data_IF_030059764722
#
_entry.id   IF_030059764722
#
_cell.length_a   1.000
_cell.length_b   1.000
_cell.length_c   1.000
_cell.angle_alpha   90.00
_cell.angle_beta   90.00
_cell.angle_gamma   90.00
#
_symmetry.space_group_name_H-M   'P 1'
#
loop_
_entity.id
_entity.type
_entity.pdbx_description
1 polymer ?
#
# COMPACT_ATOMS: atom_id res chain seq x y z
N UNK A 1 -1.81 21.59 31.41
CA UNK A 1 -2.85 21.30 31.15
C UNK A 1 -2.51 21.34 29.53
N UNK A 2 -2.73 20.56 29.04
CA UNK A 2 -3.09 19.13 28.67
C UNK A 2 -3.03 17.77 27.71
N UNK A 3 -1.79 17.06 28.29
CA UNK A 3 -1.77 15.62 27.52
C UNK A 3 -2.67 14.85 27.69
N UNK A 4 -3.21 14.60 28.34
CA UNK A 4 -4.35 14.00 29.16
C UNK A 4 -5.78 14.03 27.94
N UNK A 5 -6.08 15.05 27.16
CA UNK A 5 -7.06 15.14 26.47
C UNK A 5 -6.68 14.55 25.16
N UNK A 6 -5.05 14.67 24.54
CA UNK A 6 -4.57 14.07 23.42
C UNK A 6 -5.03 13.05 23.24
N UNK A 7 -5.06 11.32 23.99
CA UNK A 7 -5.42 10.27 24.18
C UNK A 7 -6.58 9.83 24.43
N UNK A 8 -7.75 10.84 24.49
CA UNK A 8 -8.96 10.44 24.67
C UNK A 8 -10.17 10.40 22.96
N UNK A 9 -9.38 11.07 22.39
CA UNK A 9 -10.22 11.65 21.11
C UNK A 9 -9.59 10.68 19.77
N UNK A 10 -8.08 9.95 20.07
CA UNK A 10 -7.66 8.88 19.28
C UNK A 10 -8.47 7.63 19.35
N UNK A 11 -8.85 7.44 21.00
CA UNK A 11 -9.70 6.50 20.87
C UNK A 11 -11.15 6.36 20.86
N UNK A 12 -11.49 7.49 20.52
CA UNK A 12 -12.89 7.72 19.98
C UNK A 12 -13.22 7.52 18.46
N UNK A 13 -11.94 8.14 17.61
CA UNK A 13 -12.26 7.54 15.94
C UNK A 13 -11.69 6.02 16.48
N UNK A 14 -10.81 5.33 17.08
CA UNK A 14 -10.66 4.19 17.24
C UNK A 14 -11.20 3.06 17.64
N UNK A 15 -12.54 3.48 18.00
CA UNK A 15 -13.38 2.49 18.45
C UNK A 15 -14.97 2.07 17.82
N UNK A 16 -15.07 3.03 16.85
CA UNK A 16 -15.84 2.47 15.66
C UNK A 16 -15.81 1.79 14.75
N UNK A 17 -15.30 0.74 14.82
CA UNK A 17 -15.00 0.05 13.34
C UNK A 17 -14.91 -1.60 13.46
N UNK A 18 -16.34 -1.66 14.20
CA UNK A 18 -16.52 -3.52 14.52
C UNK A 18 -17.79 -4.25 14.09
N UNK A 19 -18.14 -4.20 12.40
CA UNK A 19 -18.52 -5.65 11.78
C UNK A 19 -20.16 -4.80 11.53
N UNK A 20 -19.62 -5.04 10.35
CA UNK A 20 -21.05 -5.48 9.32
C UNK A 20 -20.24 -6.07 7.64
N UNK A 21 -19.71 -7.52 7.59
CA UNK A 21 -19.52 -7.98 6.73
C UNK A 21 -20.80 -8.12 5.59
N UNK A 22 -21.37 -7.01 4.95
CA UNK A 22 -22.33 -7.18 3.61
C UNK A 22 -21.32 -7.45 2.54
N UNK A 23 -21.50 -8.71 2.08
CA UNK A 23 -20.70 -9.15 0.86
C UNK A 23 -21.82 -8.57 -0.54
N UNK A 24 -21.48 -7.39 -1.01
CA UNK A 24 -21.94 -7.11 -1.71
C UNK A 24 -21.43 -7.99 -3.27
N UNK A 25 -22.11 -8.99 -3.82
CA UNK A 25 -21.89 -9.06 -5.12
C UNK A 25 -22.39 -8.58 -6.31
N UNK A 26 -21.52 -7.86 -6.59
CA UNK A 26 -21.65 -6.62 -8.33
C UNK A 26 -21.82 -8.24 -9.14
N UNK A 27 -23.02 -7.28 -9.60
CA UNK A 27 -23.58 -8.34 -10.78
C UNK A 27 -23.18 -7.63 -12.43
N UNK A 28 -22.66 -9.26 -12.23
CA UNK A 28 -21.76 -9.36 -13.83
C UNK A 28 -23.11 -9.03 -15.01
N UNK A 29 -22.68 -7.82 -15.95
CA UNK A 29 -23.25 -8.01 -16.99
C UNK A 29 -22.30 -7.09 -17.72
N UNK A 30 -21.68 -7.70 -18.71
CA UNK A 30 -22.22 -8.19 -20.16
C UNK A 30 -21.26 -9.20 -20.70
N UNK A 31 -21.52 -10.46 -21.41
CA UNK A 31 -20.80 -10.98 -22.03
C UNK A 31 -20.36 -10.36 -23.25
N UNK A 32 -19.10 -9.83 -23.33
CA UNK A 32 -17.39 -9.85 -24.51
C UNK A 32 -17.06 -11.05 -23.51
N UNK A 33 -16.69 -11.83 -25.11
CA UNK A 33 -15.91 -12.96 -24.86
C UNK A 33 -14.35 -12.19 -25.06
N UNK A 34 -13.62 -11.97 -24.06
CA UNK A 34 -12.65 -11.65 -23.99
C UNK A 34 -11.87 -12.45 -23.07
N UNK A 35 -11.34 -13.62 -24.03
CA UNK A 35 -10.05 -15.02 -23.57
C UNK A 35 -9.26 -14.67 -23.39
N UNK A 36 -8.52 -13.64 -22.90
CA UNK A 36 -7.23 -12.87 -23.09
C UNK A 36 -6.79 -12.76 -21.54
N UNK A 37 -7.00 -13.63 -20.36
CA UNK A 37 -6.40 -13.83 -18.78
C UNK A 37 -5.13 -14.23 -19.30
N UNK A 38 -3.96 -13.61 -19.24
CA UNK A 38 -2.52 -14.13 -19.22
C UNK A 38 -2.56 -14.89 -17.67
N UNK A 39 -1.55 -16.20 -17.43
CA UNK A 39 -1.42 -16.17 -16.48
C UNK A 39 0.85 -16.20 -16.57
N UNK A 40 1.25 -15.43 -15.78
CA UNK A 40 2.59 -15.93 -16.14
C UNK A 40 3.31 -16.46 -14.56
N UNK A 41 4.16 -17.38 -14.84
CA UNK A 41 4.65 -17.92 -13.66
C UNK A 41 5.71 -16.60 -13.52
N UNK A 42 6.25 -16.73 -12.14
CA UNK A 42 7.00 -15.40 -11.89
C UNK A 42 8.20 -16.41 -11.34
N UNK A 43 9.47 -15.78 -11.98
CA UNK A 43 10.85 -16.30 -12.28
C UNK A 43 11.37 -16.73 -11.04
N UNK A 44 12.35 -17.24 -10.51
CA UNK A 44 13.50 -17.11 -9.62
C UNK A 44 13.92 -15.75 -9.20
N UNK A 45 14.68 -14.69 -10.52
CA UNK A 45 14.64 -13.53 -10.46
C UNK A 45 13.84 -12.73 -9.73
N UNK A 46 12.74 -13.13 -10.05
CA UNK A 46 11.49 -12.14 -9.68
C UNK A 46 11.48 -12.35 -7.35
N UNK A 47 11.53 -13.68 -7.17
CA UNK A 47 11.64 -14.29 -6.12
C UNK A 47 12.98 -14.11 -5.00
N UNK A 48 13.79 -13.81 -6.22
CA UNK A 48 15.33 -13.55 -4.76
C UNK A 48 15.59 -12.12 -4.72
N UNK A 49 15.19 -11.62 -5.32
CA UNK A 49 14.76 -10.02 -5.07
C UNK A 49 14.27 -9.99 -3.73
N UNK A 50 13.40 -10.85 -3.46
CA UNK A 50 12.91 -10.70 -1.95
C UNK A 50 13.60 -11.82 -0.66
N UNK A 51 13.98 -12.92 -1.37
CA UNK A 51 14.85 -13.53 -0.52
C UNK A 51 16.30 -13.18 0.38
N UNK A 52 17.02 -12.32 -0.82
CA UNK A 52 17.89 -11.40 -0.19
C UNK A 52 18.08 -10.22 0.69
N UNK A 53 16.44 -9.88 1.46
CA UNK A 53 16.42 -9.03 2.41
C UNK A 53 15.69 -9.12 3.90
N UNK A 54 14.97 -10.62 3.80
CA UNK A 54 14.71 -11.47 4.51
C UNK A 54 15.95 -12.61 5.24
N UNK A 55 16.90 -12.26 5.29
CA UNK A 55 18.22 -12.81 6.30
C UNK A 55 18.23 -11.93 7.62
N UNK A 56 17.66 -11.98 8.05
CA UNK A 56 17.68 -11.79 9.74
C UNK A 56 17.08 -11.82 10.69
N UNK A 57 15.80 -12.46 11.36
CA UNK A 57 15.29 -12.21 12.14
C UNK A 57 16.02 -12.09 13.78
N UNK A 58 15.93 -11.21 14.43
CA UNK A 58 16.60 -11.30 15.80
C UNK A 58 15.92 -12.93 16.81
N UNK A 59 17.07 -13.71 16.89
CA UNK A 59 16.75 -14.93 17.71
C UNK A 59 15.95 -14.74 19.08
N UNK A 60 15.08 -15.23 19.28
CA UNK A 60 14.27 -15.48 20.08
C UNK A 60 14.82 -16.09 21.52
N UNK A 61 15.89 -15.36 21.98
CA UNK A 61 16.64 -16.07 23.24
C UNK A 61 15.53 -16.32 24.10
N UNK A 62 15.09 -17.51 24.42
CA UNK A 62 13.79 -18.21 25.61
C UNK A 62 14.87 -18.39 26.87
N UNK A 63 14.91 -17.43 27.63
CA UNK A 63 14.19 -17.83 28.99
C UNK A 63 16.01 -18.59 30.15
N UNK A 64 15.66 -18.12 31.14
CA UNK A 64 16.07 -18.45 32.54
C UNK A 64 17.10 -17.54 32.99
N UNK A 65 17.59 -17.18 34.37
CA UNK A 65 17.84 -17.07 35.58
C UNK A 65 19.05 -16.56 36.15
N UNK A 66 19.29 -15.54 37.03
CA UNK A 66 20.28 -15.27 38.07
C UNK A 66 20.54 -13.88 37.82
N UNK A 67 20.70 -13.27 38.68
CA UNK A 67 20.79 -11.23 39.02
C UNK A 67 21.97 -11.96 39.14
N UNK A 68 22.98 -11.18 38.12
CA UNK A 68 24.07 -10.28 38.44
C UNK A 68 24.77 -9.32 37.17
N UNK A 69 24.99 -8.25 37.79
CA UNK A 69 25.41 -6.89 37.36
C UNK A 69 26.36 -6.89 35.92
N UNK A 70 26.00 -6.69 34.81
CA UNK A 70 26.59 -6.14 33.70
C UNK A 70 25.69 -4.77 32.93
N UNK A 71 26.11 -3.78 33.53
CA UNK A 71 25.73 -2.88 32.17
C UNK A 71 26.66 -2.40 31.16
N UNK A 72 26.58 -3.94 30.58
CA UNK A 72 26.73 -3.48 28.53
C UNK A 72 25.51 -2.81 28.57
N UNK A 73 26.01 -1.50 28.10
CA UNK A 73 25.54 -0.73 26.57
C UNK A 73 25.56 -1.93 25.73
N UNK A 74 23.87 -2.47 25.34
CA UNK A 74 23.49 -2.42 24.40
C UNK A 74 23.65 -1.63 23.19
N UNK A 75 24.91 -1.12 22.16
CA UNK A 75 24.89 -0.53 21.13
C UNK A 75 24.03 -1.16 20.49
N UNK A 76 23.08 -1.18 20.28
CA UNK A 76 21.91 -1.26 19.09
C UNK A 76 22.97 -0.32 17.72
N UNK A 77 23.33 -0.87 16.86
CA UNK A 77 24.07 -0.01 15.90
C UNK A 77 23.01 0.80 15.42
N UNK A 78 22.94 2.01 15.99
CA UNK A 78 21.92 3.08 15.04
C UNK A 78 22.69 2.97 13.47
N UNK A 79 21.56 2.84 12.54
CA UNK A 79 21.71 2.04 11.27
C UNK A 79 21.33 3.32 10.51
N UNK A 80 22.47 4.10 10.29
CA UNK A 80 22.89 5.65 9.77
C UNK A 80 21.92 5.48 8.23
N UNK A 81 20.58 6.38 7.73
CA UNK A 81 19.78 5.97 6.57
C UNK A 81 20.97 6.93 5.49
N UNK A 82 21.30 5.61 4.89
CA UNK A 82 22.34 6.05 3.77
C UNK A 82 21.25 5.86 2.14
N UNK A 83 20.65 6.94 1.68
CA UNK A 83 19.68 7.17 0.36
C UNK A 83 20.06 6.14 -0.33
N UNK A 84 21.51 6.49 -1.08
CA UNK A 84 22.37 5.71 -1.74
C UNK A 84 21.90 4.34 -1.87
N UNK A 85 22.29 3.50 -0.90
CA UNK A 85 22.38 2.42 -0.50
C UNK A 85 20.83 1.81 -0.42
N UNK A 86 19.74 2.89 0.26
CA UNK A 86 18.69 2.38 0.12
C UNK A 86 17.86 2.21 -0.93
N UNK A 87 18.85 3.28 -2.36
CA UNK A 87 18.03 2.93 -3.43
C UNK A 87 18.37 1.87 -3.99
N UNK A 88 19.72 1.44 -4.05
CA UNK A 88 20.45 0.63 -4.93
C UNK A 88 20.01 -0.88 -4.62
N UNK A 89 19.13 -0.95 -3.11
CA UNK A 89 18.76 -2.01 -2.57
C UNK A 89 17.16 -2.32 -3.50
N UNK A 90 16.42 -0.70 -3.09
CA UNK A 90 15.39 -0.65 -2.87
C UNK A 90 14.27 -0.88 -4.44
N UNK A 91 15.31 -0.17 -5.81
CA UNK A 91 15.05 -0.27 -7.35
C UNK A 91 14.30 -1.19 -7.86
N UNK A 92 15.55 -2.42 -7.33
CA UNK A 92 14.63 -3.83 -7.98
C UNK A 92 13.32 -4.15 -7.76
N UNK A 93 12.69 -3.92 -6.77
CA UNK A 93 11.03 -3.91 -6.45
C UNK A 93 10.44 -3.19 -7.56
N UNK A 94 11.02 -2.19 -8.54
CA UNK A 94 9.96 -1.85 -9.20
C UNK A 94 10.75 -1.55 -11.24
N UNK A 95 12.09 -2.59 -10.82
CA UNK A 95 12.19 -2.87 -12.30
C UNK A 95 11.47 -3.11 -13.59
N UNK A 96 10.89 -3.71 -13.00
CA UNK A 96 9.67 -4.21 -14.40
C UNK A 96 8.00 -4.35 -13.94
N UNK A 97 7.53 -4.52 -14.35
CA UNK A 97 5.68 -4.91 -14.50
C UNK A 97 5.99 -5.94 -13.27
N UNK A 98 6.21 -6.90 -13.67
CA UNK A 98 6.59 -8.25 -12.94
C UNK A 98 7.42 -8.24 -11.78
N UNK A 99 8.07 -6.88 -11.49
CA UNK A 99 8.95 -6.60 -9.93
C UNK A 99 7.88 -7.12 -9.05
N UNK A 100 7.98 -7.11 -7.87
CA UNK A 100 7.37 -7.47 -6.63
C UNK A 100 6.72 -5.70 -6.06
N UNK A 101 7.64 -4.43 -6.02
CA UNK A 101 6.48 -3.73 -6.04
C UNK A 101 5.20 -3.16 -7.08
N UNK A 102 5.60 -4.16 -8.11
CA UNK A 102 4.63 -3.37 -9.46
C UNK A 102 3.82 -4.31 -9.55
N UNK A 103 4.05 -5.66 -9.17
CA UNK A 103 2.78 -6.87 -8.54
C UNK A 103 2.44 -6.46 -7.52
N UNK A 104 2.75 -5.98 -6.26
CA UNK A 104 1.89 -5.09 -5.17
C UNK A 104 0.87 -4.04 -5.56
N UNK A 105 1.32 -2.91 -6.20
CA UNK A 105 0.50 -2.43 -6.74
C UNK A 105 -0.79 -2.49 -7.98
N UNK A 106 -0.20 -3.40 -8.65
CA UNK A 106 -1.20 -3.89 -9.56
C UNK A 106 -2.19 -5.00 -9.41
N UNK A 107 -1.80 -6.21 -8.11
CA UNK A 107 -2.98 -6.30 -6.77
C UNK A 107 -3.97 -5.42 -6.42
N UNK A 108 -3.23 -4.57 -5.61
CA UNK A 108 -3.96 -3.27 -4.78
C UNK A 108 -4.84 -2.51 -5.84
N UNK A 109 -4.59 -2.29 -7.50
CA UNK A 109 -5.86 -1.80 -8.37
C UNK A 109 -6.50 -2.75 -9.06
N UNK A 110 -6.39 -3.96 -8.46
CA UNK A 110 -7.40 -4.98 -8.93
C UNK A 110 -7.21 -5.35 -10.31
N UNK A 111 -5.89 -5.00 -10.99
CA UNK A 111 -5.75 -5.35 -12.53
C UNK A 111 -4.54 -6.65 -12.21
N UNK A 112 -4.10 -7.47 -11.25
CA UNK A 112 -3.71 -8.53 -11.04
C UNK A 112 -4.09 -9.30 -9.99
N UNK A 113 -4.01 -10.97 -10.14
CA UNK A 113 -4.21 -11.59 -9.44
C UNK A 113 -3.39 -12.87 -8.88
N UNK A 114 -2.62 -12.81 -7.74
CA UNK A 114 -1.27 -13.62 -6.96
C UNK A 114 -1.91 -14.49 -6.65
N UNK A 115 -1.81 -15.91 -7.53
CA UNK A 115 -1.77 -17.65 -6.80
C UNK A 115 -0.64 -18.32 -6.60
N UNK A 116 -0.47 -19.30 -5.83
CA UNK A 116 -0.15 -20.53 -5.86
C UNK A 116 -0.76 -21.53 -6.27
N UNK A 117 0.13 -21.84 -6.81
CA UNK A 117 -0.15 -23.47 -7.10
C UNK A 117 1.13 -24.45 -7.39
N UNK A 118 1.23 -25.57 -6.88
CA UNK A 118 1.98 -26.46 -7.26
C UNK A 118 3.74 -25.88 -6.60
N UNK A 119 3.94 -25.02 -5.50
CA UNK A 119 5.26 -24.49 -5.07
C UNK A 119 5.42 -23.44 -6.17
N UNK A 120 4.48 -23.29 -7.06
CA UNK A 120 5.20 -22.06 -8.05
C UNK A 120 4.11 -20.51 -7.41
N UNK A 121 4.90 -19.91 -8.09
CA UNK A 121 3.74 -18.38 -7.98
C UNK A 121 3.50 -17.83 -8.96
N UNK A 122 1.95 -17.92 -9.36
CA UNK A 122 1.66 -17.40 -10.59
C UNK A 122 1.15 -15.84 -10.47
N UNK A 123 1.37 -15.38 -11.42
CA UNK A 123 0.35 -13.42 -11.38
C UNK A 123 -0.35 -13.85 -12.86
N UNK A 124 -1.37 -13.49 -12.60
CA UNK A 124 -2.25 -13.34 -13.98
C UNK A 124 -2.79 -12.13 -13.64
N UNK A 125 -3.42 -11.35 -15.05
CA UNK A 125 -3.79 -10.50 -15.80
C UNK A 125 -5.36 -10.77 -15.25
N UNK A 126 -5.78 -9.51 -14.83
CA UNK A 126 -7.58 -9.29 -14.64
C UNK A 126 -7.99 -9.25 -16.14
N UNK A 127 -9.51 -9.54 -16.44
CA UNK A 127 -10.05 -8.18 -17.22
C UNK A 127 -9.94 -7.03 -16.80
N UNK A 128 -9.60 -6.64 -16.27
CA UNK A 128 -9.09 -4.54 -15.59
C UNK A 128 -7.58 -4.27 -16.13
N UNK A 129 -7.14 -5.29 -16.18
CA UNK A 129 -5.79 -4.83 -16.80
C UNK A 129 -5.98 -4.37 -18.00
N UNK A 130 -7.01 -5.06 -18.91
CA UNK A 130 -6.82 -5.05 -20.76
C UNK A 130 -7.72 -3.31 -20.45
N UNK A 131 -8.48 -2.82 -19.95
CA UNK A 131 -9.27 -1.95 -20.16
C UNK A 131 -10.19 -1.89 -18.56
N UNK A 132 -10.58 -0.64 -18.24
CA UNK A 132 -11.72 -0.47 -17.09
C UNK A 132 -11.70 1.18 -16.85
N UNK A 133 -13.22 1.61 -16.68
CA UNK A 133 -13.15 3.16 -16.27
C UNK A 133 -12.88 2.84 -14.86
N UNK A 134 -12.42 3.89 -14.24
CA UNK A 134 -12.21 4.11 -12.95
C UNK A 134 -13.87 4.83 -12.45
N UNK A 135 -14.32 4.11 -11.22
CA UNK A 135 -15.59 4.51 -11.15
C UNK A 135 -15.53 6.02 -10.53
N UNK A 136 -14.14 6.36 -9.84
CA UNK A 136 -14.33 7.70 -9.29
C UNK A 136 -14.43 9.12 -10.38
N UNK A 137 -13.76 8.54 -12.10
CA UNK A 137 -14.14 9.84 -12.75
C UNK A 137 -15.12 9.48 -13.09
N UNK A 138 -16.31 9.02 -13.30
CA UNK A 138 -17.39 8.39 -13.69
C UNK A 138 -18.63 9.64 -12.83
N UNK A 139 -17.75 9.92 -11.66
CA UNK A 139 -18.53 10.90 -10.44
C UNK A 139 -18.27 12.67 -11.11
N UNK A 140 -16.88 12.70 -12.10
CA UNK A 140 -17.14 14.24 -12.66
C UNK A 140 -17.10 14.29 -14.72
N UNK A 141 -17.74 12.75 -15.16
CA UNK A 141 -18.18 13.01 -16.47
C UNK A 141 -17.71 12.50 -17.52
N UNK A 142 -16.37 12.34 -16.36
CA UNK A 142 -15.34 12.01 -17.52
C UNK A 142 -15.07 10.20 -17.87
N UNK A 143 -15.19 9.85 -19.02
CA UNK A 143 -15.00 8.39 -19.92
C UNK A 143 -13.72 8.01 -19.94
N UNK A 144 -12.83 8.03 -19.12
CA UNK A 144 -11.21 7.13 -19.65
C UNK A 144 -10.86 6.14 -19.21
N UNK A 145 -10.34 5.56 -19.90
CA UNK A 145 -10.34 4.00 -19.82
C UNK A 145 -8.46 3.37 -19.66
N UNK A 146 -8.97 3.10 -18.53
CA UNK A 146 -7.50 2.10 -17.91
C UNK A 146 -6.93 1.00 -18.33
N UNK A 147 -5.63 1.36 -18.11
CA UNK A 147 -4.87 0.04 -18.97
C UNK A 147 -3.42 0.09 -17.95
N UNK A 148 -3.44 -1.25 -17.76
CA UNK A 148 -2.01 -1.90 -17.25
C UNK A 148 -2.26 -2.16 -15.25
N UNK A 149 -0.71 -2.29 -15.04
CA UNK A 149 -0.66 -2.50 -13.56
C UNK A 149 -1.14 -1.16 -12.83
N UNK A 150 -0.45 -0.13 -13.18
CA UNK A 150 -0.87 1.53 -12.43
C UNK A 150 -2.55 1.53 -13.16
N UNK A 151 -3.27 1.34 -13.61
CA UNK A 151 -4.78 1.73 -14.04
C UNK A 151 -4.02 3.09 -14.80
N UNK A 152 -3.41 2.73 -15.75
CA UNK A 152 -3.21 3.93 -16.28
C UNK A 152 -4.26 4.98 -17.44
N UNK A 153 -5.02 6.36 -17.05
CA UNK A 153 -5.77 6.88 -17.51
C UNK A 153 -5.48 7.34 -18.46
N UNK A 154 -5.32 6.57 -19.76
CA UNK A 154 -5.40 7.45 -21.32
C UNK A 154 -3.56 7.82 -21.13
N UNK A 155 -2.84 7.97 -20.49
CA UNK A 155 -1.44 8.25 -20.84
C UNK A 155 -0.39 7.82 -21.80
N UNK A 156 -0.75 6.49 -22.24
CA UNK A 156 -0.56 5.66 -22.52
C UNK A 156 -0.61 5.56 -24.04
N UNK A 157 -1.71 6.18 -24.44
CA UNK A 157 -2.54 6.26 -25.53
C UNK A 157 -3.45 4.81 -25.69
N UNK A 158 -3.49 4.00 -24.48
CA UNK A 158 -3.81 2.62 -24.79
C UNK A 158 -3.14 1.82 -25.19
N UNK A 159 -1.76 1.93 -25.43
CA UNK A 159 -0.86 1.00 -25.20
C UNK A 159 -0.73 0.40 -24.05
N UNK A 160 -0.92 -0.62 -24.15
CA UNK A 160 -0.26 -1.87 -22.52
C UNK A 160 1.04 -1.65 -22.13
N UNK A 161 2.32 -1.86 -23.10
CA UNK A 161 3.14 -2.16 -23.19
C UNK A 161 4.29 -0.78 -22.41
N UNK A 162 3.48 0.26 -23.39
CA UNK A 162 3.70 1.69 -22.97
C UNK A 162 3.39 2.03 -21.40
N UNK A 163 1.66 1.46 -21.11
CA UNK A 163 1.50 2.09 -19.33
C UNK A 163 2.07 0.79 -18.51
N UNK A 164 2.93 -0.35 -19.12
CA UNK A 164 3.71 -0.76 -18.22
C UNK A 164 4.94 -0.38 -17.76
N UNK A 165 5.75 0.37 -18.96
CA UNK A 165 6.92 1.24 -18.92
C UNK A 165 6.31 2.38 -17.61
N UNK A 166 5.30 2.96 -18.09
CA UNK A 166 5.50 4.25 -17.47
C UNK A 166 4.76 4.08 -15.72
N UNK A 167 4.51 3.28 -15.75
CA UNK A 167 4.02 2.54 -14.11
C UNK A 167 5.40 2.40 -13.86
N UNK A 168 6.27 1.48 -14.36
CA UNK A 168 7.24 1.31 -13.45
C UNK A 168 8.73 2.69 -13.15
N UNK A 169 8.64 3.55 -14.48
CA UNK A 169 9.27 4.64 -14.15
C UNK A 169 8.81 5.63 -13.27
N UNK A 170 7.50 5.90 -12.98
CA UNK A 170 7.19 6.49 -11.82
C UNK A 170 7.31 6.16 -10.82
N UNK A 171 7.49 4.70 -10.43
CA UNK A 171 7.48 4.06 -9.40
C UNK A 171 8.81 4.05 -8.85
N UNK A 172 9.80 4.28 -9.89
CA UNK A 172 11.33 4.06 -9.74
C UNK A 172 11.75 5.65 -9.32
N UNK A 173 10.85 6.37 -10.04
CA UNK A 173 10.63 8.19 -9.96
C UNK A 173 10.50 8.57 -8.79
N UNK A 174 9.78 8.17 -8.19
CA UNK A 174 9.29 8.53 -6.89
C UNK A 174 10.14 8.28 -5.29
N UNK A 175 10.21 6.49 -5.39
CA UNK A 175 11.28 5.88 -4.66
C UNK A 175 12.09 7.23 -3.57
N UNK A 176 13.37 7.59 -4.17
CA UNK A 176 13.84 8.36 -3.50
C UNK A 176 12.80 9.58 -2.26
N UNK A 177 11.98 9.58 -2.89
CA UNK A 177 11.10 10.79 -1.79
C UNK A 177 10.66 9.61 -0.71
N UNK A 178 10.17 8.69 -1.72
CA UNK A 178 9.66 7.65 -0.60
C UNK A 178 10.41 7.44 0.94
N UNK A 179 11.44 6.47 0.40
CA UNK A 179 12.61 6.48 0.96
C UNK A 179 12.73 7.75 2.12
N UNK A 180 13.18 8.24 1.82
CA UNK A 180 12.96 9.62 2.60
C UNK A 180 12.16 9.86 3.80
N UNK A 181 11.08 10.18 2.88
CA UNK A 181 9.91 10.66 4.00
C UNK A 181 9.19 9.48 5.38
N UNK A 182 10.09 8.25 4.46
CA UNK A 182 9.62 6.96 5.65
C UNK A 182 10.49 7.43 6.53
N UNK A 183 11.82 7.33 6.32
CA UNK A 183 12.92 7.15 7.17
C UNK A 183 12.57 8.64 8.27
N UNK A 184 12.50 9.63 7.55
CA UNK A 184 11.57 11.28 8.19
C UNK A 184 10.94 10.48 9.60
N UNK A 185 10.18 10.06 9.29
CA UNK A 185 9.05 9.55 10.73
C UNK A 185 9.48 8.54 11.45
N UNK A 186 10.58 8.19 11.67
CA UNK A 186 11.60 7.13 12.25
C UNK A 186 10.94 5.40 11.66
N UNK A 187 10.70 5.30 9.92
CA UNK A 187 10.56 3.85 9.91
C UNK A 187 11.37 4.14 8.54
N UNK A 188 12.08 2.25 9.15
CA UNK A 188 13.33 1.93 8.58
C UNK A 188 12.79 1.16 7.35
N UNK A 189 12.78 2.12 5.73
CA UNK A 189 11.82 1.71 4.57
C UNK A 189 12.92 0.69 4.33
N UNK A 190 14.12 0.37 4.82
CA UNK A 190 14.58 -0.82 4.13
C UNK A 190 14.61 -2.59 4.81
N UNK A 191 13.43 -2.35 6.36
CA UNK A 191 13.44 -3.29 7.44
C UNK A 191 11.65 -3.55 7.16
N UNK A 192 11.32 -2.53 6.94
CA UNK A 192 9.58 -2.34 6.35
C UNK A 192 9.02 -2.13 4.90
N UNK A 193 9.14 -3.36 4.34
CA UNK A 193 9.13 -3.70 3.20
C UNK A 193 7.00 -3.11 2.93
N UNK A 194 6.42 -3.82 3.90
CA UNK A 194 5.01 -3.37 3.55
C UNK A 194 4.52 -1.92 3.92
N UNK A 195 5.44 -0.82 4.65
CA UNK A 195 5.20 0.61 4.44
C UNK A 195 5.85 0.70 3.46
N UNK A 196 6.81 0.73 2.71
CA UNK A 196 7.40 1.15 1.51
C UNK A 196 6.54 0.99 -0.05
N UNK A 197 5.84 -0.34 0.12
CA UNK A 197 5.30 -0.94 -0.96
C UNK A 197 3.51 -0.15 -0.97
N UNK A 198 3.24 0.13 0.49
CA UNK A 198 2.00 1.05 0.75
C UNK A 198 2.12 2.18 0.16
N UNK A 199 3.02 3.07 0.76
CA UNK A 199 3.82 4.50 0.46
C UNK A 199 3.69 4.46 -1.23
N UNK A 200 4.19 3.42 -1.92
CA UNK A 200 4.14 3.42 -3.33
C UNK A 200 3.04 3.23 -4.52
N UNK A 201 1.81 2.48 -3.68
CA UNK A 201 0.92 2.07 -4.28
C UNK A 201 0.17 3.33 -3.79
N UNK A 202 0.12 4.17 -2.78
CA UNK A 202 -0.64 5.38 -2.44
C UNK A 202 0.00 6.82 -3.37
N UNK A 203 1.45 7.04 -3.77
CA UNK A 203 1.66 7.53 -4.43
C UNK A 203 1.31 7.27 -6.23
N UNK A 204 0.48 6.12 -6.50
CA UNK A 204 0.34 5.65 -8.20
C UNK A 204 -1.36 6.12 -7.68
N UNK A 205 -2.05 5.98 -6.73
CA UNK A 205 -3.45 6.05 -6.46
C UNK A 205 -3.64 7.51 -6.09
N UNK A 206 -3.15 8.44 -5.60
CA UNK A 206 -3.72 9.77 -4.96
C UNK A 206 -2.12 10.85 -5.76
N UNK A 207 -2.95 12.09 -5.04
CA UNK A 207 -1.96 13.40 -5.72
C UNK A 207 -0.78 13.19 -4.33
N UNK A 208 0.22 13.76 -4.58
CA UNK A 208 1.66 13.51 -4.24
C UNK A 208 1.47 14.52 -2.75
N UNK A 209 0.33 15.35 -2.81
CA UNK A 209 0.41 16.18 -1.11
C UNK A 209 -0.22 15.11 -0.58
N UNK A 210 -1.47 14.27 -0.75
CA UNK A 210 -1.75 12.70 0.02
C UNK A 210 -0.63 12.00 0.38
N UNK A 211 0.05 11.73 -0.81
CA UNK A 211 0.71 10.46 -0.83
C UNK A 211 1.69 10.83 0.72
N UNK A 212 2.12 11.75 0.73
CA UNK A 212 3.47 12.20 1.40
C UNK A 212 3.02 12.51 2.67
N UNK A 213 1.74 12.15 3.07
CA UNK A 213 1.36 12.38 4.36
C UNK A 213 1.33 10.86 4.95
N UNK A 214 1.21 9.53 4.59
CA UNK A 214 0.99 8.96 4.96
C UNK A 214 2.29 8.27 5.46
N UNK A 215 3.64 8.55 5.44
CA UNK A 215 4.50 7.95 6.57
C UNK A 215 4.32 8.62 7.82
N UNK A 216 4.18 10.09 8.24
CA UNK A 216 3.36 10.52 8.93
C UNK A 216 2.41 10.01 10.01
N UNK A 217 1.30 9.70 9.08
CA UNK A 217 0.00 9.17 9.52
C UNK A 217 0.44 7.93 10.04
N UNK A 218 1.48 6.85 9.63
CA UNK A 218 1.59 5.30 10.20
C UNK A 218 2.47 5.39 11.23
N UNK A 219 3.39 6.67 11.09
CA UNK A 219 3.83 6.72 12.27
C UNK A 219 3.19 7.18 13.52
N UNK A 220 2.10 7.79 13.69
CA UNK A 220 0.91 8.29 15.11
C UNK A 220 0.36 7.16 14.97
N UNK A 221 -0.02 6.51 14.05
CA UNK A 221 -1.11 5.00 13.83
C UNK A 221 -0.52 4.01 14.81
N UNK A 222 0.70 3.50 14.74
CA UNK A 222 1.73 2.78 15.56
C UNK A 222 2.19 3.45 17.08
N UNK A 223 1.88 4.73 17.06
CA UNK A 223 2.29 5.00 18.28
C UNK A 223 1.21 5.14 18.90
N UNK A 224 0.20 5.06 18.75
CA UNK A 224 -1.13 4.67 18.92
C UNK A 224 -1.83 3.43 19.38
N UNK A 225 -0.93 2.58 19.02
CA UNK A 225 -0.85 1.27 19.12
C UNK A 225 -1.85 0.24 17.97
N UNK A 226 -1.56 0.82 17.08
CA UNK A 226 -2.29 0.65 15.70
C UNK A 226 -0.95 -0.46 15.35
N UNK A 227 -1.14 -1.90 14.75
CA UNK A 227 -0.49 -2.59 14.28
C UNK A 227 -0.96 -3.33 12.16
N UNK A 228 -0.15 -3.68 11.80
CA UNK A 228 -0.32 -4.86 10.90
C UNK A 228 -1.01 -3.84 10.02
N UNK A 229 -1.89 -4.19 9.18
CA UNK A 229 -3.17 -4.12 7.98
C UNK A 229 -3.92 -2.92 8.87
N UNK A 230 -4.62 -2.87 9.64
CA UNK A 230 -5.34 -1.87 10.39
C UNK A 230 -4.75 -0.22 11.00
N UNK A 231 -3.07 -0.68 11.27
CA UNK A 231 -2.37 0.62 11.22
C UNK A 231 -2.15 1.08 9.52
N UNK A 232 -2.04 0.10 8.45
CA UNK A 232 -1.81 0.45 7.22
C UNK A 232 -3.23 1.34 6.53
N UNK A 233 -3.99 0.49 6.61
CA UNK A 233 -5.40 1.12 6.27
C UNK A 233 -5.56 2.52 6.78
N UNK A 234 -5.51 2.44 8.20
CA UNK A 234 -5.63 3.74 9.34
C UNK A 234 -5.06 5.15 8.23
N UNK A 235 -3.72 5.01 8.33
CA UNK A 235 -2.75 6.22 7.89
C UNK A 235 -2.97 6.20 6.42
N UNK A 236 -3.61 5.14 5.92
CA UNK A 236 -3.63 5.45 4.36
C UNK A 236 -4.87 6.66 4.31
N UNK A 237 -6.04 6.18 5.56
CA UNK A 237 -7.47 7.12 5.30
C UNK A 237 -6.90 8.55 6.21
N UNK A 238 -6.22 8.63 6.70
CA UNK A 238 -5.68 9.63 7.36
C UNK A 238 -5.14 10.66 6.75
N UNK A 239 -4.52 10.11 5.83
CA UNK A 239 -3.29 10.84 4.53
C UNK A 239 -4.03 12.19 4.47
N UNK A 240 -5.54 11.63 3.94
CA UNK A 240 -6.62 12.39 3.08
C UNK A 240 -6.75 13.89 4.12
N UNK A 241 -7.05 13.75 4.99
CA UNK A 241 -7.24 14.85 6.33
C UNK A 241 -6.30 16.00 6.08
N UNK A 242 -6.03 16.69 5.54
CA UNK A 242 -5.36 18.05 5.05
C UNK A 242 -5.72 19.53 5.27
N UNK A 243 -5.36 20.35 6.04
CA UNK A 243 -6.04 22.09 6.49
C UNK A 243 -5.56 22.40 5.14
N UNK A 244 -5.69 24.18 5.36
CA UNK A 244 -5.81 24.84 4.46
C UNK A 244 -4.22 25.01 3.75
N UNK A 245 -3.21 25.02 4.52
CA UNK A 245 -2.31 25.59 4.71
C UNK A 245 -1.62 24.09 4.09
N UNK A 246 -2.45 23.17 3.31
CA UNK A 246 -1.68 21.77 3.23
C UNK A 246 -0.91 20.33 4.04
N UNK A 247 -1.26 20.79 5.03
CA UNK A 247 -0.98 19.97 6.52
C UNK A 247 -1.77 19.17 6.60
N UNK A 248 -1.03 18.20 7.38
CA UNK A 248 -1.73 16.24 7.92
C UNK A 248 -2.44 17.30 8.95
N UNK A 249 -3.94 16.96 9.01
CA UNK A 249 -5.04 17.43 10.12
C UNK A 249 -6.08 16.87 10.25
N UNK A 250 -5.70 16.14 11.35
CA UNK A 250 -7.02 14.91 11.81
C UNK A 250 -8.51 15.92 12.37
N UNK A 251 -8.32 17.12 12.79
CA UNK A 251 -9.00 17.12 13.69
C UNK A 251 -9.63 18.71 13.31
N UNK A 252 -9.21 19.20 12.23
CA UNK A 252 -9.42 20.73 11.53
C UNK A 252 -9.50 20.64 9.84
N UNK A 253 -8.70 19.25 9.58
CA UNK A 253 -8.56 19.04 8.24
C UNK A 253 -9.70 18.55 7.74
N UNK A 254 -9.71 18.88 6.40
CA UNK A 254 -10.97 18.32 5.19
C UNK A 254 -10.83 16.85 4.65
N UNK A 255 -11.84 16.04 4.61
CA UNK A 255 -11.36 14.77 3.89
C UNK A 255 -10.97 15.14 2.24
N UNK A 256 -10.00 15.20 1.57
CA UNK A 256 -9.88 15.13 0.00
C UNK A 256 -9.97 14.70 -1.02
N UNK A 257 -10.55 12.89 -0.59
CA UNK A 257 -10.25 12.46 -1.24
C UNK A 257 -11.17 11.93 -2.25
N UNK A 258 -11.96 12.77 -2.77
CA UNK A 258 -12.66 13.60 -3.83
C UNK A 258 -13.06 12.44 -4.77
N UNK A 259 -12.60 11.74 -5.34
CA UNK A 259 -12.96 10.22 -6.45
C UNK A 259 -13.42 9.31 -5.60
N UNK A 260 -12.89 9.34 -4.52
CA UNK A 260 -13.39 8.01 -3.34
C UNK A 260 -15.04 8.55 -2.37
N UNK A 261 -14.72 9.62 -2.44
CA UNK A 261 -16.40 10.43 -1.51
C UNK A 261 -17.31 10.19 -2.71
N UNK A 262 -16.83 10.80 -4.08
CA UNK A 262 -17.84 10.53 -5.34
C UNK A 262 -18.09 8.88 -5.83
N UNK A 263 -17.68 8.23 -5.47
CA UNK A 263 -18.22 6.89 -5.31
C UNK A 263 -19.57 6.43 -3.92
N UNK A 264 -19.00 7.22 -2.92
CA UNK A 264 -20.13 6.78 -2.17
C UNK A 264 -21.19 7.84 -1.84
N UNK A 265 -21.08 8.83 -2.63
CA UNK A 265 -22.05 9.78 -2.46
C UNK A 265 -23.11 9.07 -4.02
N UNK A 266 -22.58 8.79 -5.18
CA UNK A 266 -23.05 8.26 -6.15
C UNK A 266 -23.80 7.11 -5.72
N UNK A 267 -23.08 5.78 -4.97
CA UNK A 267 -23.93 4.68 -4.49
C UNK A 267 -25.03 5.21 -3.18
N UNK A 268 -25.29 6.33 -3.16
CA UNK A 268 -26.23 6.93 -1.39
C UNK A 268 -26.02 5.49 -0.43
N UNK A 269 -24.70 5.72 -0.31
CA UNK A 269 -24.01 4.87 0.94
C UNK A 269 -24.23 5.43 2.33
N UNK A 270 -24.67 4.80 3.33
CA UNK A 270 -25.55 5.68 4.64
C UNK A 270 -24.04 5.32 5.09
N UNK A 271 -23.22 5.63 4.99
CA UNK A 271 -21.72 5.97 5.14
C UNK A 271 -21.07 7.08 5.73
N UNK A 272 -20.06 7.73 6.72
CA UNK A 272 -19.33 8.31 6.86
C UNK A 272 -18.36 8.95 5.65
N UNK A 273 -17.26 10.08 5.19
CA UNK A 273 -16.41 9.97 4.40
C UNK A 273 -15.13 8.91 4.79
N UNK A 274 -15.04 9.02 5.99
CA UNK A 274 -14.02 8.17 6.94
C UNK A 274 -13.84 6.97 6.84
N UNK A 275 -15.14 6.40 6.89
CA UNK A 275 -15.93 4.79 6.30
C UNK A 275 -15.86 4.54 4.82
N UNK A 276 -15.66 5.45 3.96
CA UNK A 276 -16.00 5.56 2.54
C UNK A 276 -14.42 5.24 1.87
N UNK A 277 -13.46 6.16 2.70
CA UNK A 277 -11.99 6.20 2.30
C UNK A 277 -11.44 5.10 2.62
N UNK A 278 -11.76 5.18 3.71
CA UNK A 278 -11.25 3.52 4.99
C UNK A 278 -11.55 2.09 4.12
N UNK A 279 -12.74 1.91 3.88
CA UNK A 279 -12.92 0.84 2.68
C UNK A 279 -12.49 0.15 1.97
N UNK A 280 -12.00 1.34 0.92
CA UNK A 280 -10.99 1.38 -0.49
C UNK A 280 -9.07 0.93 0.07
N UNK A 281 -8.96 1.72 1.18
CA UNK A 281 -7.44 1.76 1.91
C UNK A 281 -7.57 0.40 2.36
N UNK A 282 -8.51 -0.18 3.17
CA UNK A 282 -8.22 -1.39 3.58
C UNK A 282 -8.58 -2.77 2.45
N UNK A 283 -8.76 -2.40 1.70
CA UNK A 283 -9.01 -3.36 0.96
C UNK A 283 -7.13 -3.25 -0.53
N UNK A 284 -6.67 -2.37 -0.44
CA UNK A 284 -5.69 -1.72 -0.95
C UNK A 284 -4.49 -2.59 0.07
N UNK A 285 -4.46 -2.16 1.09
CA UNK A 285 -3.78 -2.85 2.38
C UNK A 285 -3.59 -4.30 2.38
N UNK A 286 -4.40 -4.73 2.36
CA UNK A 286 -4.95 -6.10 2.49
C UNK A 286 -4.17 -7.05 1.08
N UNK A 287 -4.63 -6.30 0.01
CA UNK A 287 -3.69 -6.39 -0.73
C UNK A 287 -2.51 -6.85 -1.16
N UNK A 288 -1.77 -5.47 -0.60
CA UNK A 288 -0.22 -5.53 -0.48
C UNK A 288 0.19 -6.65 0.41
N UNK A 289 -0.65 -6.91 1.74
CA UNK A 289 0.20 -8.19 2.00
C UNK A 289 -0.45 -9.37 2.28
N UNK A 290 -1.42 -10.11 1.46
CA UNK A 290 -1.65 -10.81 0.82
C UNK A 290 -0.06 -11.10 -0.18
N UNK A 291 0.11 -10.33 -1.49
CA UNK A 291 1.34 -10.59 -2.15
C UNK A 291 2.70 -10.75 -1.15
N UNK A 292 2.75 -9.94 -0.35
CA UNK A 292 3.85 -10.33 0.79
C UNK A 292 3.80 -11.63 1.02
N UNK A 293 2.51 -11.81 1.80
CA UNK A 293 2.61 -13.34 2.52
C UNK A 293 2.82 -14.49 1.44
N UNK A 294 2.31 -14.30 0.39
CA UNK A 294 3.02 -15.41 -1.18
C UNK A 294 4.13 -15.38 -1.12
N UNK A 295 4.80 -14.20 -1.55
CA UNK A 295 6.24 -14.48 -1.53
C UNK A 295 7.08 -15.11 -0.42
N UNK A 296 6.75 -14.85 0.92
CA UNK A 296 6.92 -14.88 1.99
C UNK A 296 7.03 -16.93 1.95
N UNK A 297 5.39 -17.48 1.25
CA UNK A 297 5.50 -18.75 1.36
C UNK A 297 6.45 -19.22 0.45
N UNK A 298 6.30 -18.66 -0.57
CA UNK A 298 7.13 -19.80 -1.88
C UNK A 298 8.75 -19.73 -1.23
N UNK A 299 9.36 -18.33 -0.58
CA UNK A 299 10.82 -18.61 -0.13
C UNK A 299 10.91 -19.46 0.58
N UNK A 300 9.94 -19.63 1.83
CA UNK A 300 10.54 -21.39 3.11
C UNK A 300 10.16 -22.81 2.14
N UNK A 301 9.70 -22.66 1.37
CA UNK A 301 10.05 -24.07 0.10
C UNK A 301 11.86 -23.66 -0.56
#
# INVERSE_FOLDING_TARGET
MSYLIWLSRVALLGLVGTATSAILLFSTGTKENIDSNQVIALTQENIQTWKSRVASPPTPTAQLSTQKQFEDEIQVPERHFDLNQSLSLNSSLFATSTSLGMVAIGVAEGNYRLFIEDGTLYLEQTPGYFGHTDPGNLSWGEVVTNYGPCSDQGRSGGNIAKAEQMCSQRSLGGLSRQLVDLNAVGIDPNGDLEALLNTADLYNQAKLIHSRKFPEALALARQGGKTGIEAIAWARTASFYINEYQEFDLQQGENKASGLLGICVRENLPITEWQCVYKDQLRRAQAIASVLDKYRQISSI
#
